data_IF_553716750835
#
_entry.id   IF_553716750835
#
_cell.length_a   1.000
_cell.length_b   1.000
_cell.length_c   1.000
_cell.angle_alpha   90.00
_cell.angle_beta   90.00
_cell.angle_gamma   90.00
#
_symmetry.space_group_name_H-M   'P 1'
#
loop_
_entity.id
_entity.type
_entity.pdbx_description
1 polymer ?
#
# COMPACT_ATOMS: atom_id res chain seq x y z
N UNK A 1 -59.28 -1.14 -31.00
CA UNK A 1 -60.26 -1.44 -30.13
C UNK A 1 -59.95 -3.06 -29.77
N UNK A 2 -60.27 -3.58 -29.04
CA UNK A 2 -59.95 -5.11 -28.43
C UNK A 2 -58.47 -4.65 -27.98
N UNK A 3 -58.01 -4.75 -26.46
CA UNK A 3 -58.88 -5.64 -25.63
C UNK A 3 -57.92 -6.49 -24.55
N UNK A 4 -57.32 -6.79 -23.85
CA UNK A 4 -56.57 -7.58 -22.42
C UNK A 4 -55.70 -8.94 -23.42
N UNK A 5 -54.47 -9.05 -22.79
CA UNK A 5 -54.44 -10.67 -22.06
C UNK A 5 -53.85 -10.34 -20.97
N UNK A 6 -54.56 -10.33 -19.30
CA UNK A 6 -54.29 -10.98 -18.30
C UNK A 6 -53.33 -11.90 -18.33
N UNK A 7 -52.25 -11.56 -17.50
CA UNK A 7 -51.03 -13.20 -17.04
C UNK A 7 -50.80 -12.44 -15.73
N UNK A 8 -51.52 -13.18 -14.70
CA UNK A 8 -51.16 -12.74 -12.97
C UNK A 8 -50.15 -13.94 -12.81
N UNK A 9 -49.58 -13.23 -11.88
CA UNK A 9 -48.29 -14.12 -11.24
C UNK A 9 -48.33 -13.29 -9.80
N UNK A 10 -49.18 -12.89 -9.04
CA UNK A 10 -48.87 -12.04 -7.99
C UNK A 10 -49.00 -12.99 -6.44
N UNK A 11 -48.86 -14.36 -6.85
CA UNK A 11 -49.15 -15.04 -5.61
C UNK A 11 -48.11 -15.61 -4.78
N UNK A 12 -46.66 -15.88 -5.75
CA UNK A 12 -45.71 -15.93 -4.83
C UNK A 12 -44.68 -15.37 -4.01
N UNK A 13 -44.34 -14.14 -4.12
CA UNK A 13 -43.55 -13.50 -3.64
C UNK A 13 -44.01 -13.08 -2.09
N UNK A 14 -45.02 -13.22 -1.59
CA UNK A 14 -45.88 -12.51 -0.53
C UNK A 14 -45.25 -13.63 0.34
N UNK A 15 -46.15 -15.06 -0.11
CA UNK A 15 -45.70 -16.24 1.42
C UNK A 15 -44.07 -16.68 1.38
N UNK A 16 -43.50 -16.07 0.02
CA UNK A 16 -41.79 -16.10 0.26
C UNK A 16 -41.11 -15.53 1.37
N UNK A 17 -42.24 -14.14 1.41
CA UNK A 17 -41.36 -13.19 1.90
C UNK A 17 -41.73 -13.02 3.84
N UNK A 18 -42.85 -14.11 3.77
CA UNK A 18 -43.49 -14.53 5.17
C UNK A 18 -42.49 -15.72 5.72
N UNK A 19 -42.78 -16.75 4.67
CA UNK A 19 -41.66 -18.03 5.15
C UNK A 19 -40.47 -17.22 5.55
N UNK A 20 -39.64 -16.14 4.92
CA UNK A 20 -37.89 -15.93 5.29
C UNK A 20 -38.34 -15.36 6.64
N UNK A 21 -39.32 -13.93 6.96
CA UNK A 21 -39.36 -13.54 8.52
C UNK A 21 -39.44 -14.54 9.53
N UNK A 22 -40.56 -15.77 9.25
CA UNK A 22 -40.88 -16.56 9.99
C UNK A 22 -39.32 -17.51 10.37
N UNK A 23 -38.53 -17.68 9.19
CA UNK A 23 -37.21 -18.60 9.62
C UNK A 23 -36.04 -17.70 9.99
N UNK A 24 -36.56 -16.57 9.92
CA UNK A 24 -35.34 -15.76 10.93
C UNK A 24 -35.39 -15.65 11.35
N UNK A 25 -37.34 -15.42 12.09
CA UNK A 25 -37.64 -14.81 13.67
C UNK A 25 -36.94 -16.48 14.89
N UNK A 26 -36.88 -17.70 13.80
CA UNK A 26 -36.60 -18.70 14.26
C UNK A 26 -35.48 -19.10 14.75
N UNK A 27 -34.39 -18.78 13.80
CA UNK A 27 -32.84 -18.52 13.61
C UNK A 27 -31.98 -17.57 14.93
N UNK A 28 -33.05 -16.69 14.75
CA UNK A 28 -32.58 -15.60 15.80
C UNK A 28 -32.66 -15.52 16.92
N UNK A 29 -34.48 -16.09 17.36
CA UNK A 29 -34.68 -16.84 18.66
C UNK A 29 -34.25 -18.18 19.56
N UNK A 30 -33.90 -19.13 18.47
CA UNK A 30 -33.37 -19.99 18.68
C UNK A 30 -31.31 -20.15 19.50
N UNK A 31 -31.37 -21.03 20.53
CA UNK A 31 -30.56 -20.67 20.90
C UNK A 31 -28.91 -21.79 20.82
N UNK A 32 -29.42 -22.20 18.88
CA UNK A 32 -28.33 -22.55 18.21
C UNK A 32 -26.78 -21.68 18.49
N UNK A 33 -25.98 -22.51 19.28
CA UNK A 33 -24.63 -21.74 19.52
C UNK A 33 -23.73 -20.95 18.41
N UNK A 34 -24.42 -19.67 17.34
CA UNK A 34 -23.85 -19.04 16.40
C UNK A 34 -22.69 -18.96 16.67
N UNK A 35 -21.93 -19.01 17.24
CA UNK A 35 -20.79 -18.39 17.20
C UNK A 35 -20.03 -19.94 17.08
N UNK A 36 -20.57 -21.16 17.01
CA UNK A 36 -19.67 -22.29 16.65
C UNK A 36 -19.79 -22.84 15.23
N UNK A 37 -21.14 -21.65 13.99
CA UNK A 37 -20.44 -22.26 12.85
C UNK A 37 -19.35 -21.46 12.15
N UNK A 38 -18.78 -22.49 11.93
CA UNK A 38 -17.39 -22.72 11.12
C UNK A 38 -17.18 -21.89 9.40
N UNK A 39 -18.61 -21.87 9.24
CA UNK A 39 -18.61 -21.25 7.62
C UNK A 39 -19.76 -21.34 7.33
N UNK A 40 -20.14 -20.00 6.84
CA UNK A 40 -21.41 -19.04 6.61
C UNK A 40 -22.19 -19.10 6.07
N UNK A 41 -21.60 -20.36 4.89
CA UNK A 41 -22.73 -20.83 3.66
C UNK A 41 -23.77 -21.88 4.62
N UNK A 42 -23.36 -21.88 5.74
CA UNK A 42 -24.28 -22.78 6.76
C UNK A 42 -25.04 -22.09 7.47
N UNK A 43 -25.39 -20.84 7.44
CA UNK A 43 -26.15 -20.26 8.44
C UNK A 43 -27.79 -20.28 7.17
N UNK A 44 -28.99 -20.39 8.24
CA UNK A 44 -30.01 -20.40 7.26
C UNK A 44 -31.43 -20.16 7.73
N UNK A 45 -31.80 -18.94 7.59
CA UNK A 45 -31.55 -18.48 5.97
C UNK A 45 -30.18 -17.56 5.87
N UNK A 46 -29.68 -17.58 5.04
CA UNK A 46 -28.37 -16.82 4.82
C UNK A 46 -28.88 -15.57 4.37
N UNK A 47 -29.03 -14.70 5.07
CA UNK A 47 -29.16 -13.23 5.01
C UNK A 47 -28.27 -11.72 5.42
N UNK A 48 -27.97 -10.74 5.39
CA UNK A 48 -27.48 -9.90 5.87
C UNK A 48 -27.45 -9.85 7.47
N UNK A 49 -28.62 -10.45 7.70
CA UNK A 49 -28.93 -10.11 9.66
C UNK A 49 -28.23 -11.34 10.21
N UNK A 50 -28.63 -12.43 9.82
CA UNK A 50 -28.21 -13.60 10.19
C UNK A 50 -26.51 -13.35 10.03
N UNK A 51 -26.04 -13.38 9.01
CA UNK A 51 -24.45 -13.20 8.73
C UNK A 51 -24.27 -12.31 9.53
N UNK A 52 -24.43 -11.48 9.91
CA UNK A 52 -24.24 -10.20 11.06
C UNK A 52 -24.33 -10.98 12.61
N UNK A 53 -25.51 -11.47 13.02
CA UNK A 53 -25.76 -11.98 14.01
C UNK A 53 -24.58 -13.26 14.31
N UNK A 54 -24.29 -13.68 13.32
CA UNK A 54 -23.40 -14.88 13.37
C UNK A 54 -21.83 -14.39 13.56
N UNK A 55 -21.48 -13.54 12.83
CA UNK A 55 -20.17 -12.56 13.43
C UNK A 55 -19.81 -11.75 14.28
N UNK A 56 -21.13 -11.15 14.82
CA UNK A 56 -20.96 -10.63 16.55
C UNK A 56 -20.94 -11.99 17.09
N UNK A 57 -21.96 -12.65 17.41
CA UNK A 57 -21.46 -14.30 18.62
C UNK A 57 -19.77 -14.53 18.19
N UNK A 58 -19.64 -15.14 17.31
CA UNK A 58 -18.45 -15.21 17.34
C UNK A 58 -17.09 -14.23 17.63
N UNK A 59 -17.42 -13.46 17.38
CA UNK A 59 -16.41 -11.98 17.68
C UNK A 59 -16.38 -11.87 19.42
N UNK A 60 -17.59 -12.64 20.09
CA UNK A 60 -18.00 -12.21 21.27
C UNK A 60 -17.39 -13.00 22.44
N UNK A 61 -17.01 -14.69 21.25
CA UNK A 61 -16.89 -15.67 21.92
C UNK A 61 -14.88 -15.88 21.27
N UNK A 62 -14.43 -14.33 20.93
CA UNK A 62 -13.33 -14.50 20.71
C UNK A 62 -12.70 -15.30 19.42
N UNK A 63 -13.54 -15.80 18.26
CA UNK A 63 -13.75 -16.11 17.61
C UNK A 63 -13.17 -15.24 15.92
N UNK A 64 -11.98 -15.08 15.34
CA UNK A 64 -12.33 -14.26 14.53
C UNK A 64 -12.14 -14.51 13.08
N UNK A 65 -11.66 -15.58 13.18
CA UNK A 65 -11.88 -15.84 11.83
C UNK A 65 -13.30 -17.25 11.58
N UNK A 66 -13.81 -16.99 9.79
CA UNK A 66 -14.69 -17.88 9.68
C UNK A 66 -15.30 -18.03 8.22
N UNK A 67 -15.19 -19.13 7.74
CA UNK A 67 -15.50 -19.20 5.92
C UNK A 67 -16.83 -18.88 5.70
N UNK A 68 -16.64 -17.88 4.59
CA UNK A 68 -17.02 -17.66 3.59
C UNK A 68 -17.54 -19.03 1.94
N UNK A 69 -17.47 -19.75 2.02
CA UNK A 69 -17.12 -21.14 1.30
C UNK A 69 -15.61 -21.12 0.91
N UNK A 70 -15.46 -20.44 -0.39
CA UNK A 70 -13.65 -19.96 -0.84
C UNK A 70 -13.10 -18.99 -0.13
N UNK A 71 -13.85 -18.26 0.47
CA UNK A 71 -13.60 -16.93 1.26
C UNK A 71 -13.26 -17.29 2.78
N UNK A 72 -11.91 -16.49 3.05
CA UNK A 72 -11.53 -16.61 4.56
C UNK A 72 -12.15 -14.97 5.43
N UNK A 73 -13.66 -14.96 5.82
CA UNK A 73 -13.85 -13.74 6.27
C UNK A 73 -12.87 -13.38 7.63
N UNK A 74 -11.94 -12.53 8.22
CA UNK A 74 -11.55 -11.93 9.34
C UNK A 74 -11.90 -10.86 9.88
N UNK A 75 -12.12 -11.10 11.22
CA UNK A 75 -12.31 -9.66 12.21
C UNK A 75 -11.72 -9.32 12.92
N UNK A 76 -11.12 -7.88 12.77
CA UNK A 76 -10.00 -7.32 13.61
C UNK A 76 -10.10 -7.01 15.23
N UNK A 77 -9.49 -8.39 15.60
CA UNK A 77 -9.97 -7.68 17.09
C UNK A 77 -9.53 -6.54 17.61
N UNK A 78 -8.44 -6.04 17.35
CA UNK A 78 -7.90 -4.79 18.21
C UNK A 78 -7.30 -4.74 19.24
N UNK A 79 -7.05 -6.28 19.59
CA UNK A 79 -6.41 -6.70 20.67
C UNK A 79 -5.28 -7.38 20.61
N UNK A 80 -4.11 -8.09 20.88
CA UNK A 80 -3.34 -9.01 20.59
C UNK A 80 -3.60 -10.07 21.11
N UNK A 81 -3.48 -11.18 20.00
CA UNK A 81 -3.97 -12.87 20.58
C UNK A 81 -2.72 -13.60 19.93
N UNK A 82 -1.52 -13.73 20.83
CA UNK A 82 -0.40 -14.21 20.32
C UNK A 82 -0.53 -15.98 20.32
N UNK A 83 -1.53 -16.28 21.06
CA UNK A 83 -1.53 -17.64 21.19
C UNK A 83 -2.24 -18.20 20.08
N UNK A 84 -2.71 -17.25 18.96
CA UNK A 84 -3.73 -17.75 17.43
C UNK A 84 -2.35 -17.93 16.67
N UNK A 85 -1.59 -17.22 16.92
CA UNK A 85 -0.56 -17.63 15.70
C UNK A 85 1.21 -17.80 15.72
N UNK A 86 0.64 -18.74 17.22
CA UNK A 86 2.32 -19.17 17.92
C UNK A 86 2.67 -20.40 16.49
N UNK A 87 4.17 -20.69 16.70
CA UNK A 87 5.20 -21.61 15.73
C UNK A 87 4.40 -23.26 15.62
N UNK A 88 3.77 -23.31 16.74
CA UNK A 88 2.84 -24.71 17.11
C UNK A 88 1.61 -24.87 16.25
N UNK A 89 0.62 -23.51 16.55
CA UNK A 89 -0.40 -23.71 15.37
C UNK A 89 0.11 -23.64 14.32
N UNK A 90 1.14 -22.71 13.92
CA UNK A 90 1.45 -22.59 12.23
C UNK A 90 1.91 -24.48 11.89
N UNK A 91 2.40 -25.19 12.71
CA UNK A 91 2.83 -26.53 12.92
C UNK A 91 1.85 -27.34 12.60
N UNK A 92 1.16 -27.06 13.13
CA UNK A 92 -0.56 -27.93 13.03
C UNK A 92 -1.39 -27.81 11.91
N UNK A 93 -1.44 -26.85 11.65
CA UNK A 93 -2.11 -26.31 10.32
C UNK A 93 -1.31 -26.68 9.07
N UNK A 94 0.24 -26.98 8.87
CA UNK A 94 0.63 -27.41 8.38
C UNK A 94 0.87 -28.92 7.74
N UNK A 95 0.71 -29.72 8.94
CA UNK A 95 1.23 -30.94 9.15
C UNK A 95 -0.32 -31.71 8.83
N UNK A 96 -1.41 -31.27 9.21
CA UNK A 96 -2.64 -31.84 8.80
C UNK A 96 -3.13 -32.23 7.55
N UNK A 97 -3.43 -33.84 7.34
CA UNK A 97 -3.55 -33.91 6.62
C UNK A 97 -4.28 -33.72 5.43
N UNK A 98 -5.54 -32.97 5.92
CA UNK A 98 -7.02 -32.24 5.60
C UNK A 98 -7.06 -30.80 6.32
N UNK A 99 -6.20 -29.67 5.90
CA UNK A 99 -6.30 -28.58 7.06
C UNK A 99 -8.17 -27.97 6.83
N UNK A 100 -8.61 -28.20 5.77
CA UNK A 100 -9.85 -27.90 5.64
C UNK A 100 -11.07 -28.07 6.49
N UNK A 101 -10.62 -29.14 7.43
CA UNK A 101 -11.23 -30.13 8.53
C UNK A 101 -11.07 -28.76 9.81
N UNK A 102 -9.80 -28.38 9.87
CA UNK A 102 -9.35 -27.71 11.36
C UNK A 102 -10.51 -26.56 11.36
N UNK A 103 -10.56 -25.57 11.96
CA UNK A 103 -10.72 -24.64 12.63
C UNK A 103 -10.71 -23.44 11.38
N UNK A 104 -11.36 -22.66 11.36
CA UNK A 104 -11.36 -21.53 9.74
C UNK A 104 -10.30 -20.73 10.37
N UNK A 105 -9.04 -20.41 9.76
CA UNK A 105 -7.86 -19.80 10.10
C UNK A 105 -6.73 -18.99 8.97
N UNK A 106 -6.29 -18.00 8.94
CA UNK A 106 -5.57 -17.77 7.94
C UNK A 106 -4.21 -18.88 7.30
N UNK A 107 -3.94 -19.65 8.11
CA UNK A 107 -2.75 -20.52 7.82
C UNK A 107 -3.62 -21.72 6.84
N UNK A 108 -4.88 -21.88 7.11
CA UNK A 108 -5.79 -22.90 6.24
C UNK A 108 -5.64 -22.40 4.45
N UNK A 109 -5.46 -21.01 4.91
CA UNK A 109 -5.74 -20.46 3.43
C UNK A 109 -3.75 -20.96 3.01
N UNK A 110 -3.01 -20.36 3.74
CA UNK A 110 -1.69 -20.25 3.56
C UNK A 110 -1.36 -21.76 3.09
N UNK A 111 -1.04 -22.85 3.94
CA UNK A 111 -1.39 -24.18 3.47
C UNK A 111 -2.19 -24.86 2.48
N UNK A 112 -3.16 -24.34 2.12
CA UNK A 112 -3.68 -24.61 0.78
C UNK A 112 -3.10 -24.05 -0.35
N UNK A 113 -2.42 -23.10 -0.07
CA UNK A 113 -1.84 -22.13 -1.31
C UNK A 113 -0.63 -22.52 -1.68
N UNK A 114 0.33 -22.97 -0.30
CA UNK A 114 1.62 -24.01 -0.40
C UNK A 114 0.98 -25.54 -1.25
N UNK A 115 0.05 -25.90 -0.99
CA UNK A 115 -0.19 -27.47 -1.30
C UNK A 115 -0.24 -27.26 -3.14
N UNK A 116 -1.08 -26.31 -3.44
CA UNK A 116 -1.14 -26.34 -4.48
C UNK A 116 -0.08 -25.73 -5.81
N UNK A 117 1.14 -25.28 -4.97
CA UNK A 117 2.04 -24.98 -5.89
C UNK A 117 3.51 -26.24 -5.87
N UNK A 118 2.73 -27.28 -5.21
CA UNK A 118 3.26 -28.41 -4.75
C UNK A 118 2.81 -29.76 -6.03
N UNK A 119 1.37 -29.66 -6.16
CA UNK A 119 0.52 -30.73 -6.21
C UNK A 119 0.44 -30.92 -7.80
N UNK A 120 1.26 -30.02 -8.84
CA UNK A 120 1.01 -29.88 -10.13
C UNK A 120 2.02 -30.47 -10.78
N UNK A 121 2.48 -31.80 -11.63
CA UNK A 121 3.02 -31.51 -12.83
C UNK A 121 3.91 -30.32 -13.13
N UNK A 122 3.52 -29.11 -13.48
CA UNK A 122 3.98 -28.37 -13.68
C UNK A 122 3.74 -27.55 -12.89
N UNK A 123 4.72 -26.77 -11.63
CA UNK A 123 4.11 -25.58 -10.75
C UNK A 123 3.25 -24.63 -11.54
N UNK A 124 1.66 -24.24 -10.73
CA UNK A 124 1.19 -23.34 -10.92
C UNK A 124 1.37 -22.16 -9.94
N UNK A 125 1.76 -21.25 -10.39
CA UNK A 125 1.79 -19.70 -9.04
C UNK A 125 0.33 -19.18 -8.93
N UNK A 126 0.23 -19.62 -7.41
CA UNK A 126 -0.84 -19.22 -6.38
C UNK A 126 -0.81 -17.36 -6.51
N UNK A 127 -1.98 -17.17 -5.82
CA UNK A 127 -2.30 -15.69 -5.24
C UNK A 127 -3.52 -15.91 -4.24
N UNK A 128 -2.93 -14.80 -3.17
CA UNK A 128 -3.72 -14.13 -1.92
C UNK A 128 -3.90 -12.82 -2.00
N UNK A 129 -5.11 -12.83 -2.01
CA UNK A 129 -5.90 -11.37 -2.30
C UNK A 129 -6.33 -11.16 -1.03
N UNK A 130 -6.36 -10.19 -0.36
CA UNK A 130 -6.23 -9.70 0.93
C UNK A 130 -6.73 -8.09 0.93
N UNK A 131 -8.21 -8.57 0.46
CA UNK A 131 -9.33 -6.98 0.88
C UNK A 131 -10.12 -6.85 2.02
N UNK A 132 -10.24 -5.04 2.16
CA UNK A 132 -11.00 -4.96 3.53
C UNK A 132 -10.83 -3.14 3.46
N UNK A 133 -11.43 -2.30 4.16
CA UNK A 133 -11.48 -1.27 4.34
C UNK A 133 -9.87 -1.00 5.24
N UNK A 134 -9.58 0.88 5.20
CA UNK A 134 -8.70 0.61 6.24
C UNK A 134 -8.61 0.34 7.63
N UNK A 135 -7.58 0.03 8.08
CA UNK A 135 -7.79 -0.47 9.62
C UNK A 135 -8.23 -1.96 9.46
N UNK A 136 -8.65 -2.38 8.87
CA UNK A 136 -9.67 -3.83 8.82
C UNK A 136 -8.77 -5.01 9.28
N UNK A 137 -7.38 -4.35 9.41
CA UNK A 137 -6.45 -5.88 9.39
C UNK A 137 -5.45 -6.46 8.25
N UNK A 138 -5.53 -5.78 6.92
CA UNK A 138 -5.06 -6.22 5.87
C UNK A 138 -3.36 -6.42 6.12
N UNK A 139 -2.73 -5.66 6.57
CA UNK A 139 -1.24 -5.61 6.97
C UNK A 139 -0.94 -6.38 7.82
N UNK A 140 -1.65 -6.52 9.16
CA UNK A 140 -1.56 -8.01 10.01
C UNK A 140 -1.67 -9.47 9.13
N UNK A 141 -3.03 -9.49 8.69
CA UNK A 141 -2.76 -10.95 7.96
C UNK A 141 -1.82 -11.34 6.73
N UNK A 142 -1.30 -9.99 6.47
CA UNK A 142 -0.73 -10.53 5.49
C UNK A 142 1.10 -10.74 6.04
N UNK A 143 1.30 -9.83 7.31
CA UNK A 143 2.13 -9.98 8.01
C UNK A 143 2.05 -11.51 8.96
N UNK A 144 1.11 -12.12 9.21
CA UNK A 144 0.78 -13.76 10.08
C UNK A 144 1.19 -14.50 8.64
N UNK A 145 0.56 -14.73 7.05
CA UNK A 145 0.95 -15.40 6.15
C UNK A 145 2.73 -15.47 5.99
N UNK A 146 3.20 -14.43 6.07
CA UNK A 146 4.83 -14.67 5.75
C UNK A 146 5.20 -14.79 7.18
N UNK A 147 4.83 -15.17 8.12
CA UNK A 147 5.56 -15.26 9.33
C UNK A 147 5.30 -17.24 9.32
N UNK A 148 3.67 -17.61 8.74
CA UNK A 148 3.54 -18.42 8.50
C UNK A 148 4.73 -20.05 7.01
N UNK A 149 4.79 -18.67 6.43
CA UNK A 149 5.55 -19.65 5.16
C UNK A 149 6.87 -19.84 5.33
N UNK A 150 7.65 -18.31 6.53
CA UNK A 150 8.55 -18.41 7.09
C UNK A 150 9.25 -19.88 7.38
N UNK A 151 8.14 -20.06 8.28
CA UNK A 151 8.43 -21.62 8.95
C UNK A 151 7.97 -22.81 7.95
N UNK A 152 7.16 -22.71 7.27
CA UNK A 152 6.79 -24.08 6.73
C UNK A 152 8.04 -23.86 4.94
N UNK A 153 8.35 -23.20 4.66
CA UNK A 153 9.40 -22.74 3.39
C UNK A 153 10.73 -23.52 3.84
N UNK A 154 11.24 -23.26 5.16
CA UNK A 154 12.42 -23.61 5.56
C UNK A 154 12.87 -25.24 5.35
N UNK A 155 13.89 -25.51 5.76
CA UNK A 155 14.13 -27.44 5.04
C UNK A 155 14.16 -27.33 6.82
N UNK A 156 13.95 -28.24 7.15
CA UNK A 156 13.90 -29.21 7.98
C UNK A 156 15.04 -29.54 9.17
N UNK A 157 15.87 -29.74 8.12
CA UNK A 157 17.27 -30.51 7.89
C UNK A 157 18.65 -29.49 7.69
N UNK A 158 18.00 -27.92 7.40
CA UNK A 158 18.98 -26.60 6.85
C UNK A 158 19.11 -25.55 7.74
N UNK A 159 19.86 -25.31 8.86
CA UNK A 159 19.61 -24.60 9.43
C UNK A 159 20.13 -23.01 8.45
N UNK A 160 20.78 -23.18 7.64
CA UNK A 160 20.60 -22.00 6.61
C UNK A 160 19.73 -21.35 5.99
N UNK A 161 18.23 -22.99 5.62
CA UNK A 161 17.54 -22.35 4.83
C UNK A 161 16.58 -21.70 6.11
N UNK A 162 16.24 -22.02 7.56
CA UNK A 162 15.74 -21.32 8.27
C UNK A 162 16.23 -19.53 7.95
N UNK A 163 17.78 -19.76 8.47
CA UNK A 163 17.64 -18.47 8.26
C UNK A 163 17.67 -17.57 7.22
N UNK A 164 17.34 -17.90 6.20
CA UNK A 164 17.35 -17.46 4.81
C UNK A 164 15.87 -16.86 4.48
N UNK A 165 15.21 -17.80 5.07
CA UNK A 165 13.30 -17.77 5.51
C UNK A 165 13.39 -16.59 6.36
N UNK A 166 13.91 -16.76 7.95
CA UNK A 166 13.65 -15.67 8.16
C UNK A 166 14.11 -14.20 7.51
N UNK A 167 15.76 -14.22 7.58
CA UNK A 167 16.12 -12.77 7.14
C UNK A 167 15.45 -12.65 5.54
N UNK A 168 14.18 -13.29 5.04
CA UNK A 168 13.23 -12.68 3.81
C UNK A 168 12.11 -11.94 4.71
N UNK A 169 11.57 -12.50 5.54
CA UNK A 169 10.70 -12.12 6.01
C UNK A 169 10.73 -11.24 7.52
N UNK A 170 12.17 -10.98 7.62
CA UNK A 170 12.38 -9.60 8.34
C UNK A 170 12.73 -8.39 7.80
N UNK A 171 13.19 -8.41 6.63
CA UNK A 171 13.58 -7.11 5.48
C UNK A 171 11.79 -7.23 4.97
N UNK A 172 11.45 -8.13 4.61
CA UNK A 172 9.75 -7.14 4.53
C UNK A 172 9.25 -6.72 5.56
N UNK A 173 8.99 -7.25 6.62
CA UNK A 173 8.88 -6.20 7.68
C UNK A 173 9.95 -5.05 8.00
N UNK A 174 10.92 -5.12 7.77
CA UNK A 174 11.19 -3.40 8.02
C UNK A 174 11.24 -2.73 6.98
N UNK A 175 10.68 -3.09 5.94
CA UNK A 175 10.49 -2.11 4.95
C UNK A 175 9.11 -1.60 5.29
N UNK A 176 8.59 -2.11 5.95
CA UNK A 176 6.65 -1.26 6.51
C UNK A 176 7.25 0.13 6.91
N UNK A 177 7.87 0.64 7.60
CA UNK A 177 8.19 2.04 8.14
C UNK A 177 8.46 2.65 6.99
N UNK A 178 9.29 2.28 6.06
CA UNK A 178 9.66 3.28 4.90
C UNK A 178 8.32 3.43 3.66
N UNK A 179 7.62 2.29 3.26
CA UNK A 179 6.86 2.11 2.69
C UNK A 179 5.00 3.17 3.19
N UNK A 180 5.04 2.99 4.61
CA UNK A 180 3.89 3.93 5.61
C UNK A 180 4.25 4.91 5.68
N UNK A 181 6.42 5.37 5.62
CA UNK A 181 5.74 7.34 5.39
C UNK A 181 6.12 7.43 4.19
N UNK A 182 6.02 6.91 3.05
CA UNK A 182 5.84 7.74 1.77
C UNK A 182 4.50 7.08 1.26
N UNK A 183 4.09 6.36 1.88
CA UNK A 183 2.81 5.72 0.71
C UNK A 183 1.04 5.94 1.56
N UNK A 184 1.44 5.89 3.11
CA UNK A 184 0.31 6.15 3.94
C UNK A 184 0.30 7.62 4.56
N UNK A 185 -1.45 8.15 4.67
CA UNK A 185 -1.61 9.75 5.30
C UNK A 185 -2.94 9.51 5.77
N UNK A 186 -2.98 10.59 7.00
CA UNK A 186 -4.06 11.03 7.79
C UNK A 186 -5.31 11.10 6.52
N UNK A 187 -6.31 10.48 7.08
CA UNK A 187 -7.64 10.69 6.29
C UNK A 187 -8.56 10.75 7.31
N UNK A 188 -9.62 11.38 6.99
CA UNK A 188 -11.28 11.62 8.14
C UNK A 188 -11.07 10.47 8.81
N UNK A 189 -11.06 8.82 8.65
CA UNK A 189 -11.21 7.65 9.30
C UNK A 189 -10.18 7.23 10.08
N UNK A 190 -9.09 7.48 9.49
CA UNK A 190 -7.63 6.32 10.00
C UNK A 190 -6.63 7.88 9.46
N UNK A 191 -5.82 7.75 10.73
CA UNK A 191 -4.16 8.03 10.46
C UNK A 191 -3.32 7.44 9.80
N UNK A 192 -3.39 6.13 9.90
CA UNK A 192 -2.03 6.05 8.85
C UNK A 192 -2.68 4.56 7.36
N UNK A 193 -3.63 5.72 6.58
CA UNK A 193 -4.28 4.93 5.83
C UNK A 193 -3.43 4.63 4.46
N UNK A 194 -2.82 3.39 4.09
CA UNK A 194 -2.05 3.37 3.18
C UNK A 194 -3.28 3.73 1.47
N UNK A 195 -2.47 4.31 0.90
CA UNK A 195 -2.62 4.69 -0.37
C UNK A 195 -1.75 4.66 -1.68
N UNK A 196 -1.47 3.27 -1.62
CA UNK A 196 -1.02 2.63 -2.99
C UNK A 196 -1.49 1.18 -2.85
N UNK A 197 -1.22 0.11 -3.46
CA UNK A 197 -1.36 -1.22 -3.67
C UNK A 197 0.31 -1.53 -3.35
N UNK A 198 -0.02 -3.06 -2.82
CA UNK A 198 1.64 -3.36 -1.70
C UNK A 198 1.25 -5.13 -2.69
N UNK A 199 2.06 -6.04 -3.51
CA UNK A 199 2.09 -6.66 -4.18
C UNK A 199 3.49 -7.62 -3.34
N UNK A 200 3.48 -8.56 -2.48
CA UNK A 200 4.56 -9.34 -2.35
C UNK A 200 4.86 -10.63 -2.79
N UNK A 201 5.51 -10.88 -3.63
CA UNK A 201 5.98 -12.30 -4.55
C UNK A 201 6.73 -12.75 -3.20
N UNK A 202 6.51 -13.84 -2.54
CA UNK A 202 7.39 -14.79 -2.29
C UNK A 202 8.13 -15.70 -3.33
N UNK A 203 9.49 -16.03 -3.21
CA UNK A 203 9.77 -17.23 -4.47
C UNK A 203 10.09 -18.41 -4.06
N UNK A 204 9.72 -19.79 -4.55
CA UNK A 204 10.01 -20.96 -3.82
C UNK A 204 10.96 -21.35 -4.90
N UNK A 205 11.70 -22.11 -4.46
CA UNK A 205 12.75 -23.44 -5.43
C UNK A 205 11.42 -25.00 -5.95
N UNK A 206 12.00 -25.72 -6.48
CA UNK A 206 11.35 -26.67 -6.80
C UNK A 206 11.46 -27.73 -5.56
N UNK A 207 12.13 -27.53 -4.55
CA UNK A 207 12.06 -28.49 -3.20
C UNK A 207 10.93 -27.52 -1.99
N UNK A 208 10.36 -26.53 -2.74
CA UNK A 208 9.40 -26.11 -2.14
C UNK A 208 10.37 -24.72 -1.12
N UNK A 209 11.24 -24.75 -1.19
CA UNK A 209 11.88 -23.65 0.06
C UNK A 209 12.14 -22.19 -0.42
N UNK A 210 11.76 -21.64 0.72
CA UNK A 210 12.35 -19.96 0.28
C UNK A 210 13.78 -19.74 0.14
N UNK A 211 13.29 -18.69 -1.22
CA UNK A 211 14.72 -18.36 -1.74
C UNK A 211 14.56 -17.06 -1.68
N UNK A 212 13.72 -16.37 -2.00
CA UNK A 212 13.26 -14.90 -2.16
C UNK A 212 12.18 -13.94 -2.50
N UNK A 213 12.17 -12.79 -2.65
CA UNK A 213 10.93 -12.02 -2.25
C UNK A 213 11.12 -10.76 -3.19
N UNK A 214 9.92 -10.06 -3.47
CA UNK A 214 9.94 -8.60 -4.17
C UNK A 214 8.58 -8.16 -3.29
N UNK A 215 8.85 -6.85 -3.54
CA UNK A 215 7.73 -6.08 -3.24
C UNK A 215 7.99 -4.69 -4.06
N UNK A 216 6.27 -4.96 -4.46
CA UNK A 216 6.24 -3.95 -5.85
C UNK A 216 4.77 -3.21 -5.07
N UNK A 217 4.97 -1.27 -5.50
CA UNK A 217 4.16 -0.79 -4.85
C UNK A 217 3.45 -0.45 -6.09
N UNK A 218 1.89 -0.40 -6.55
CA UNK A 218 1.04 -0.05 -7.42
C UNK A 218 0.22 0.94 -7.22
N UNK A 219 0.04 1.89 -8.17
CA UNK A 219 -0.99 2.94 -8.24
C UNK A 219 -1.23 3.90 -7.06
N UNK A 220 -0.04 4.62 -6.56
CA UNK A 220 0.01 5.14 -5.26
C UNK A 220 -1.09 6.60 -5.64
N UNK A 221 -1.29 7.19 -4.69
CA UNK A 221 -2.56 8.58 -4.96
C UNK A 221 -1.35 9.62 -4.84
N UNK A 222 -0.65 9.69 -6.28
CA UNK A 222 -0.04 10.58 -6.61
C UNK A 222 -0.24 12.47 -6.31
N UNK A 223 -1.69 12.38 -6.91
CA UNK A 223 -3.00 13.63 -6.37
C UNK A 223 -2.88 14.00 -5.02
N UNK A 224 -2.70 12.93 -4.00
CA UNK A 224 -2.21 13.90 -2.75
C UNK A 224 -1.05 14.75 -2.64
N UNK A 225 0.11 14.49 -2.72
CA UNK A 225 1.27 15.29 -3.13
C UNK A 225 1.03 16.52 -3.05
N UNK A 226 -0.18 16.77 -3.99
CA UNK A 226 -0.57 18.61 -4.09
C UNK A 226 -1.34 19.03 -3.89
N UNK A 227 -2.57 17.75 -3.96
CA UNK A 227 -4.08 18.65 -3.59
C UNK A 227 -4.52 17.11 -1.97
N UNK A 228 -4.86 17.78 -1.06
CA UNK A 228 -5.93 16.62 0.17
C UNK A 228 -7.10 17.56 0.46
N UNK A 229 -7.82 16.58 1.03
CA UNK A 229 -8.96 17.34 1.58
C UNK A 229 -9.44 17.98 2.61
N UNK A 230 -10.56 18.36 3.25
CA UNK A 230 -9.99 19.16 4.11
C UNK A 230 -10.03 18.75 5.59
N UNK A 231 -9.56 18.90 6.56
CA UNK A 231 -8.67 17.84 7.75
C UNK A 231 -8.33 16.57 7.94
N UNK A 232 -7.82 16.38 6.45
CA UNK A 232 -6.88 15.50 5.88
C UNK A 232 -5.04 15.85 5.61
N UNK A 233 -4.13 14.75 5.74
CA UNK A 233 -2.72 15.12 5.65
C UNK A 233 -2.27 14.54 4.58
N UNK A 234 -0.92 15.51 4.31
CA UNK A 234 -0.26 14.86 3.00
C UNK A 234 0.03 13.07 3.39
N UNK A 235 1.24 12.64 2.61
CA UNK A 235 1.49 11.71 2.97
C UNK A 235 3.38 12.21 4.09
N UNK A 236 3.28 11.03 5.01
CA UNK A 236 3.73 11.19 6.62
C UNK A 236 4.87 11.96 6.42
N UNK A 237 5.72 11.33 5.44
CA UNK A 237 6.96 11.56 5.45
C UNK A 237 7.20 13.12 4.93
N UNK A 238 6.47 14.07 4.61
CA UNK A 238 6.62 15.57 4.25
C UNK A 238 6.41 16.07 6.12
N UNK A 239 5.46 15.31 6.69
CA UNK A 239 5.74 15.65 8.28
C UNK A 239 6.32 15.36 9.61
N UNK A 240 7.03 14.01 9.08
CA UNK A 240 8.57 13.51 9.66
C UNK A 240 9.52 14.14 8.98
N UNK A 241 9.99 14.97 8.31
CA UNK A 241 10.67 15.48 7.87
C UNK A 241 10.85 17.17 8.42
N UNK A 242 9.76 17.40 8.43
CA UNK A 242 9.22 19.01 8.72
C UNK A 242 9.46 18.88 10.65
N UNK A 243 9.00 17.70 11.14
CA UNK A 243 9.38 17.80 12.47
C UNK A 243 10.60 17.17 13.19
N UNK A 244 11.00 15.99 12.71
CA UNK A 244 12.30 15.05 13.21
C UNK A 244 14.07 15.78 12.06
N UNK A 245 13.49 17.01 11.63
CA UNK A 245 14.90 17.18 10.99
C UNK A 245 15.93 17.80 12.52
N UNK A 246 17.02 17.61 12.24
CA UNK A 246 17.89 18.48 13.31
C UNK A 246 18.31 20.14 12.78
N UNK A 247 18.80 20.44 13.56
CA UNK A 247 18.96 21.86 13.16
C UNK A 247 19.85 22.19 11.76
N UNK A 248 20.79 21.26 11.88
CA UNK A 248 21.69 21.69 10.39
C UNK A 248 21.08 20.81 9.37
N UNK A 249 20.28 19.58 9.60
CA UNK A 249 19.11 19.29 8.38
C UNK A 249 18.73 20.42 7.86
N UNK A 250 17.61 21.41 8.73
CA UNK A 250 16.39 22.46 8.46
C UNK A 250 17.51 23.20 7.52
N UNK A 251 18.58 23.35 8.37
CA UNK A 251 19.44 24.56 7.65
C UNK A 251 19.55 24.10 6.11
N UNK A 252 20.28 23.02 5.74
CA UNK A 252 20.49 22.33 4.32
C UNK A 252 18.94 22.25 3.64
N UNK A 253 18.12 21.47 4.01
CA UNK A 253 16.78 21.60 3.61
C UNK A 253 15.67 22.83 3.56
N UNK A 254 16.23 23.93 3.48
CA UNK A 254 15.42 25.14 3.98
C UNK A 254 14.06 25.10 5.15
N UNK A 255 13.98 23.70 5.39
CA UNK A 255 12.76 23.60 6.88
C UNK A 255 13.17 24.84 7.80
N UNK A 256 12.96 25.68 7.73
CA UNK A 256 12.89 26.63 9.01
C UNK A 256 11.36 26.52 10.10
N UNK A 257 11.98 26.72 11.49
CA UNK A 257 10.45 26.13 12.16
C UNK A 257 9.85 27.40 12.44
N UNK A 258 8.79 26.73 11.75
CA UNK A 258 7.32 27.40 11.50
C UNK A 258 7.12 27.63 9.88
N UNK A 259 8.34 27.66 9.40
CA UNK A 259 7.60 27.80 7.61
C UNK A 259 6.52 27.30 7.31
N UNK A 260 5.66 27.84 6.70
CA UNK A 260 4.44 27.16 5.99
C UNK A 260 5.33 26.94 4.79
N UNK A 261 3.54 25.91 4.45
CA UNK A 261 4.21 25.30 2.96
C UNK A 261 2.61 24.96 2.37
N UNK A 262 2.22 25.42 1.21
CA UNK A 262 1.14 24.91 0.58
C UNK A 262 0.47 23.63 0.87
N UNK A 263 1.58 22.27 0.84
CA UNK A 263 1.48 21.17 0.54
C UNK A 263 1.73 20.27 2.02
N UNK A 264 1.38 21.17 2.82
CA UNK A 264 1.78 20.50 4.38
C UNK A 264 0.84 21.01 4.98
N UNK A 265 -0.79 20.38 4.89
CA UNK A 265 -1.98 21.60 5.86
C UNK A 265 -2.05 20.36 7.11
N UNK A 266 -2.59 21.15 7.87
CA UNK A 266 -3.19 21.02 9.89
C UNK A 266 -1.94 19.88 9.79
N UNK A 267 -0.14 20.95 10.00
CA UNK A 267 1.26 20.68 10.42
C UNK A 267 0.89 20.34 12.25
N UNK A 268 0.27 20.91 13.06
CA UNK A 268 -0.03 21.07 14.52
C UNK A 268 -0.40 19.93 14.41
N UNK A 269 -1.18 19.40 13.93
CA UNK A 269 -1.98 18.00 14.41
C UNK A 269 -0.86 16.88 14.37
N UNK A 270 -0.34 16.19 15.50
CA UNK A 270 1.08 15.75 15.65
C UNK A 270 0.20 13.96 15.79
N UNK A 271 0.80 12.90 15.17
CA UNK A 271 0.19 11.96 15.49
C UNK A 271 1.46 10.68 15.31
N UNK A 272 1.56 9.67 15.96
CA UNK A 272 2.29 8.49 16.03
C UNK A 272 3.43 8.69 15.06
N UNK A 273 2.68 8.38 13.89
CA UNK A 273 3.77 8.24 12.62
C UNK A 273 4.26 9.37 12.02
N UNK A 274 4.30 10.32 12.95
CA UNK A 274 5.51 11.58 12.87
C UNK A 274 6.57 11.47 12.96
N UNK A 275 7.04 10.04 13.87
CA UNK A 275 8.03 9.71 13.89
C UNK A 275 9.02 9.54 12.77
N UNK A 276 10.34 10.72 12.67
CA UNK A 276 11.36 10.35 11.45
C UNK A 276 12.49 9.72 11.53
N UNK A 277 12.73 9.05 12.85
CA UNK A 277 13.94 8.16 13.21
C UNK A 277 13.38 7.07 12.70
N UNK A 278 12.56 6.38 12.98
CA UNK A 278 11.99 5.31 12.81
C UNK A 278 12.09 5.06 11.26
N UNK A 279 11.59 6.15 10.38
CA UNK A 279 12.13 5.61 8.70
C UNK A 279 13.44 5.52 8.66
N UNK A 280 14.04 7.07 9.19
CA UNK A 280 15.50 6.70 9.31
C UNK A 280 16.11 5.11 9.23
N UNK A 281 16.55 4.81 10.55
CA UNK A 281 16.76 3.23 10.71
C UNK A 281 15.99 2.04 10.01
N UNK A 282 15.07 2.28 8.96
CA UNK A 282 14.55 1.51 8.22
C UNK A 282 15.08 1.52 6.87
N UNK A 283 15.74 2.43 6.56
CA UNK A 283 16.19 3.05 5.70
C UNK A 283 17.37 2.31 5.46
N UNK A 284 18.35 2.81 6.77
CA UNK A 284 19.57 2.01 7.03
C UNK A 284 19.13 0.45 6.73
N UNK A 285 18.07 -0.16 7.30
CA UNK A 285 18.39 -1.59 7.73
C UNK A 285 17.81 -2.01 5.98
N UNK A 286 17.51 -1.28 5.13
CA UNK A 286 17.06 -1.58 3.46
C UNK A 286 18.57 -1.40 2.60
N UNK A 287 19.87 -0.67 3.53
CA UNK A 287 20.97 -0.44 2.89
C UNK A 287 20.94 1.33 2.07
N UNK A 288 20.12 1.60 2.67
CA UNK A 288 19.64 3.36 2.10
C UNK A 288 20.71 3.80 2.81
N UNK A 289 21.98 4.50 2.37
CA UNK A 289 23.18 5.64 3.24
C UNK A 289 22.76 6.52 3.60
N UNK A 290 23.19 7.47 4.29
CA UNK A 290 22.50 8.47 4.67
C UNK A 290 22.90 9.89 3.84
N UNK A 291 23.80 9.30 3.07
CA UNK A 291 23.83 10.13 2.06
C UNK A 291 22.91 10.23 0.94
N UNK A 292 22.28 9.28 0.59
CA UNK A 292 21.59 8.59 -0.27
C UNK A 292 19.64 9.52 0.39
N UNK A 293 20.16 8.84 1.63
CA UNK A 293 18.62 9.76 2.58
C UNK A 293 18.85 11.11 2.71
N UNK A 294 19.62 11.62 2.68
CA UNK A 294 19.78 13.26 2.37
C UNK A 294 19.10 13.37 1.14
N UNK A 295 19.44 13.00 0.08
CA UNK A 295 19.69 13.51 -1.42
C UNK A 295 18.03 13.11 -1.13
N UNK A 296 17.34 12.02 -0.81
CA UNK A 296 15.88 11.70 -0.47
C UNK A 296 15.21 13.41 -0.31
N UNK A 297 15.35 13.29 1.04
CA UNK A 297 14.88 14.32 1.44
C UNK A 297 15.24 15.52 1.23
N UNK A 298 16.46 15.96 1.22
CA UNK A 298 16.39 17.45 0.44
C UNK A 298 15.54 17.59 -1.23
N UNK A 299 15.49 16.35 -1.96
CA UNK A 299 14.42 16.56 -3.01
C UNK A 299 12.87 16.63 -2.46
N UNK A 300 12.64 16.41 -1.27
CA UNK A 300 11.02 15.94 -0.93
C UNK A 300 10.95 17.64 -0.13
N UNK A 301 12.07 18.07 0.39
CA UNK A 301 12.10 19.50 0.90
C UNK A 301 11.70 20.33 -0.16
N UNK A 302 12.57 20.25 -1.68
CA UNK A 302 12.11 20.95 -2.72
C UNK A 302 11.19 21.03 -3.22
N UNK A 303 10.20 19.81 -3.05
CA UNK A 303 8.82 19.35 -3.51
C UNK A 303 7.66 20.58 -2.16
N UNK A 304 8.31 20.54 -1.53
CA UNK A 304 7.26 21.45 -0.25
C UNK A 304 7.33 23.37 -0.69
N UNK A 305 8.71 23.64 -0.68
CA UNK A 305 9.08 24.76 -1.38
C UNK A 305 8.40 25.38 -3.31
N UNK A 306 8.44 24.05 -3.85
CA UNK A 306 7.69 24.46 -5.16
C UNK A 306 6.31 24.18 -4.98
N UNK A 307 5.67 23.91 -4.22
CA UNK A 307 4.15 24.00 -3.77
C UNK A 307 4.05 25.33 -3.35
N UNK A 308 4.84 26.34 -2.84
CA UNK A 308 4.79 27.43 -2.31
C UNK A 308 4.84 28.66 -3.77
N UNK A 309 5.24 27.76 -4.79
CA UNK A 309 5.17 28.79 -5.97
C UNK A 309 4.06 29.13 -6.36
N UNK A 310 3.83 30.53 -6.37
CA UNK A 310 2.27 31.18 -7.09
C UNK A 310 2.74 32.15 -8.37
N UNK A 311 1.53 32.20 -9.42
CA UNK A 311 1.58 32.92 -9.78
C UNK A 311 0.40 33.94 -10.24
N UNK A 312 0.67 35.13 -10.77
CA UNK A 312 -0.65 36.42 -11.15
C UNK A 312 -1.13 35.63 -12.72
N UNK A 313 -1.88 36.31 -12.43
CA UNK A 313 -2.06 36.57 -13.72
C UNK A 313 -1.77 37.17 -14.53
N UNK A 314 -1.56 37.31 -16.34
CA UNK A 314 -0.89 37.97 -17.29
C UNK A 314 -1.81 38.67 -17.68
N UNK A 315 -1.98 40.31 -17.47
CA UNK A 315 -2.68 41.10 -18.73
C UNK A 315 -2.74 41.08 -20.00
N UNK A 316 -1.63 40.13 -20.43
CA UNK A 316 -1.20 39.89 -22.40
C UNK A 316 -0.95 38.66 -22.14
N UNK A 317 -2.23 37.55 -22.95
CA UNK A 317 -1.35 36.21 -22.99
C UNK A 317 -0.55 35.72 -23.86
N UNK A 318 0.16 36.84 -24.44
CA UNK A 318 1.47 36.64 -25.62
C UNK A 318 2.77 36.55 -24.64
N UNK A 319 2.18 36.95 -23.47
CA UNK A 319 3.50 36.57 -22.38
C UNK A 319 3.28 35.83 -21.20
N UNK A 320 4.61 35.40 -20.68
CA UNK A 320 4.77 34.43 -19.37
C UNK A 320 3.79 35.16 -18.01
N UNK A 321 3.07 34.26 -17.40
CA UNK A 321 2.67 34.46 -15.89
C UNK A 321 3.93 34.82 -15.35
N UNK A 322 3.35 36.22 -14.83
CA UNK A 322 4.30 36.36 -13.97
C UNK A 322 4.53 35.79 -12.07
N UNK A 323 5.90 35.53 -11.61
CA UNK A 323 5.56 34.77 -10.24
C UNK A 323 5.05 36.60 -9.15
N UNK A 324 4.25 35.66 -8.70
CA UNK A 324 4.25 36.64 -7.38
C UNK A 324 5.78 36.65 -6.15
N UNK A 325 5.77 38.07 -5.60
CA UNK A 325 6.87 38.05 -5.62
C UNK A 325 7.24 37.51 -4.02
N UNK A 326 6.93 37.24 -3.49
CA UNK A 326 6.74 36.17 -2.41
C UNK A 326 6.65 34.44 -2.78
N UNK A 327 6.70 34.33 -3.88
CA UNK A 327 6.86 33.06 -4.84
C UNK A 327 8.69 33.03 -5.25
N UNK A 328 9.36 33.68 -5.27
CA UNK A 328 10.50 34.22 -5.73
C UNK A 328 11.65 33.61 -4.99
N UNK A 329 11.64 33.94 -3.91
CA UNK A 329 12.43 32.54 -2.86
C UNK A 329 11.74 31.24 -2.74
N UNK A 330 10.88 30.85 -2.79
CA UNK A 330 10.43 29.52 -2.84
C UNK A 330 10.83 28.79 -4.22
N UNK A 331 10.73 29.39 -5.14
CA UNK A 331 11.38 28.64 -6.60
C UNK A 331 12.73 28.46 -6.70
N UNK A 332 13.64 29.79 -6.14
CA UNK A 332 14.86 29.57 -5.81
C UNK A 332 15.38 28.64 -4.96
N UNK A 333 14.69 28.29 -3.85
CA UNK A 333 14.61 27.13 -3.04
C UNK A 333 14.90 25.95 -3.15
N UNK A 334 13.20 25.27 -4.12
CA UNK A 334 13.33 24.31 -4.75
C UNK A 334 13.96 24.35 -6.11
N UNK A 335 14.58 25.06 -6.69
CA UNK A 335 15.35 24.51 -8.01
C UNK A 335 17.01 24.38 -7.17
N UNK A 336 17.37 25.02 -6.37
CA UNK A 336 18.78 24.61 -5.47
C UNK A 336 18.36 23.44 -5.09
N UNK A 337 17.69 22.60 -4.46
CA UNK A 337 17.41 21.55 -3.61
C UNK A 337 17.20 20.49 -4.42
N UNK A 338 16.11 20.44 -5.82
CA UNK A 338 16.19 19.85 -6.53
C UNK A 338 17.41 19.53 -7.58
N UNK A 339 18.12 20.65 -7.60
CA UNK A 339 19.20 20.63 -8.28
C UNK A 339 19.22 20.88 -9.57
N UNK A 340 18.25 22.17 -10.84
CA UNK A 340 17.81 22.34 -11.03
C UNK A 340 18.30 23.53 -11.35
N UNK A 341 18.69 24.41 -12.69
CA UNK A 341 18.71 25.70 -12.93
C UNK A 341 17.25 26.21 -13.11
N UNK A 342 17.40 27.98 -12.21
CA UNK A 342 15.91 28.44 -11.88
C UNK A 342 15.24 28.72 -13.36
N UNK A 343 16.26 29.41 -13.90
CA UNK A 343 15.27 30.05 -15.51
C UNK A 343 14.73 28.56 -16.34
N UNK A 344 15.10 27.31 -16.67
CA UNK A 344 14.63 26.15 -17.08
C UNK A 344 13.39 25.41 -16.41
N UNK A 345 13.53 25.60 -15.04
CA UNK A 345 12.17 25.37 -14.08
C UNK A 345 11.28 26.08 -14.14
N UNK A 346 11.44 27.53 -13.83
CA UNK A 346 10.38 28.44 -14.50
C UNK A 346 9.69 28.87 -15.73
N UNK A 347 11.04 28.55 -16.96
CA UNK A 347 10.23 28.29 -18.53
C UNK A 347 9.24 27.34 -18.43
N UNK A 348 10.01 25.94 -17.95
CA UNK A 348 9.00 24.62 -18.14
C UNK A 348 7.38 24.74 -17.58
N UNK A 349 7.45 25.36 -16.25
CA UNK A 349 6.34 25.81 -15.67
C UNK A 349 5.27 27.10 -16.61
N UNK A 350 6.27 27.29 -17.39
CA UNK A 350 5.27 29.44 -17.86
C UNK A 350 4.88 28.95 -19.48
N UNK A 351 5.30 27.77 -19.69
CA UNK A 351 5.49 28.04 -21.36
C UNK A 351 5.63 26.16 -21.68
N UNK A 352 4.42 26.12 -22.79
CA UNK A 352 3.94 25.05 -23.21
C UNK A 352 4.82 25.04 -24.74
N UNK A 353 5.56 23.78 -24.87
CA UNK A 353 6.28 23.64 -26.34
C UNK A 353 5.45 23.23 -27.11
N UNK A 354 5.06 22.98 -28.47
CA UNK A 354 4.31 22.57 -29.07
C UNK A 354 5.07 22.14 -30.30
N UNK A 355 4.72 20.96 -30.54
CA UNK A 355 5.58 20.22 -32.01
C UNK A 355 4.45 19.98 -32.60
N UNK A 356 4.33 20.31 -34.06
CA UNK A 356 3.19 20.54 -34.90
C UNK A 356 3.52 20.13 -36.46
N UNK A 357 2.73 19.39 -37.24
CA UNK A 357 2.98 19.26 -38.48
C UNK A 357 4.29 17.93 -38.75
N UNK A 358 3.78 17.73 -40.36
CA UNK A 358 4.79 16.53 -40.48
C UNK A 358 6.57 17.33 -40.56
N UNK A 359 7.01 18.70 -40.69
CA UNK A 359 7.63 19.62 -40.67
C UNK A 359 8.64 19.91 -39.38
N UNK A 360 8.23 19.20 -38.08
CA UNK A 360 9.17 19.35 -36.98
C UNK A 360 8.16 21.02 -36.36
N UNK A 361 7.43 21.99 -36.66
CA UNK A 361 7.80 22.90 -36.09
C UNK A 361 7.63 22.74 -34.85
N UNK A 362 8.31 23.88 -33.96
CA UNK A 362 7.79 24.15 -32.56
C UNK A 362 8.13 25.06 -32.61
N UNK A 363 6.56 25.51 -31.76
CA UNK A 363 5.70 26.67 -30.80
C UNK A 363 6.14 26.62 -29.53
N UNK A 364 6.04 27.69 -29.26
CA UNK A 364 6.44 28.25 -27.47
C UNK A 364 4.76 29.18 -27.53
N UNK A 365 4.28 28.66 -26.62
CA UNK A 365 3.26 29.12 -25.86
C UNK A 365 3.12 29.74 -24.86
N UNK A 366 3.21 30.89 -23.84
CA UNK A 366 2.90 31.01 -22.87
C UNK A 366 1.72 30.48 -22.12
N UNK A 367 1.84 30.10 -20.79
CA UNK A 367 0.71 28.89 -20.16
C UNK A 367 -0.39 29.82 -19.16
N UNK A 368 -1.43 29.99 -19.24
CA UNK A 368 -2.41 30.99 -18.17
C UNK A 368 -1.42 30.39 -16.85
N UNK A 369 -2.47 31.34 -15.66
CA UNK A 369 -2.26 31.36 -14.60
C UNK A 369 -2.16 29.24 -14.13
N UNK A 370 -3.58 29.22 -14.39
CA UNK A 370 -4.39 27.43 -13.84
C UNK A 370 -3.51 26.52 -14.41
N UNK A 371 -3.27 27.25 -15.62
CA UNK A 371 -1.80 25.80 -16.77
C UNK A 371 -0.43 25.77 -15.76
N UNK A 372 -0.61 26.72 -15.02
CA UNK A 372 0.98 27.07 -14.39
C UNK A 372 0.84 26.47 -13.16
N UNK A 373 0.06 26.51 -12.27
CA UNK A 373 -0.53 25.53 -11.54
C UNK A 373 -0.53 24.11 -11.82
N UNK A 374 -1.17 23.87 -13.00
CA UNK A 374 -1.60 22.36 -12.85
C UNK A 374 -0.48 21.69 -13.31
N UNK A 375 1.00 22.46 -14.10
CA UNK A 375 2.09 22.08 -14.44
C UNK A 375 3.18 22.07 -13.39
N UNK A 376 2.82 22.76 -12.39
CA UNK A 376 3.69 22.47 -10.89
C UNK A 376 3.30 21.27 -10.11
N UNK A 377 1.92 21.15 -10.02
CA UNK A 377 1.31 20.24 -9.46
C UNK A 377 1.52 18.75 -9.92
N UNK A 378 1.86 18.61 -11.62
CA UNK A 378 2.03 17.68 -12.10
C UNK A 378 3.53 17.26 -12.12
N UNK A 379 4.73 18.37 -12.58
CA UNK A 379 5.52 18.31 -12.43
C UNK A 379 6.38 17.48 -10.44
N UNK A 380 5.49 18.05 -9.55
CA UNK A 380 5.57 17.30 -7.96
C UNK A 380 5.09 15.95 -8.10
N UNK A 381 3.83 15.87 -8.57
CA UNK A 381 3.50 14.31 -8.78
C UNK A 381 4.35 13.18 -9.85
N UNK A 382 4.84 13.88 -10.89
CA UNK A 382 5.50 12.72 -11.37
C UNK A 382 7.35 12.83 -10.67
N UNK A 383 7.95 14.12 -9.75
CA UNK A 383 8.96 13.63 -8.75
C UNK A 383 8.43 12.81 -8.00
N UNK A 384 7.65 12.63 -7.17
CA UNK A 384 7.39 12.32 -6.03
C UNK A 384 7.42 10.93 -5.86
N UNK A 385 6.04 10.40 -7.41
CA UNK A 385 6.22 9.08 -7.85
C UNK A 385 7.35 8.38 -8.29
N UNK A 386 8.27 8.94 -8.41
CA UNK A 386 10.07 8.42 -9.19
C UNK A 386 10.74 8.18 -7.73
N UNK A 387 11.15 9.31 -6.83
CA UNK A 387 11.45 9.49 -5.65
C UNK A 387 11.01 8.40 -4.61
N UNK A 388 9.88 8.23 -3.99
CA UNK A 388 8.80 7.93 -3.38
C UNK A 388 9.15 6.23 -2.71
N UNK A 389 8.99 5.16 -3.60
CA UNK A 389 9.02 3.85 -3.47
C UNK A 389 9.53 3.18 -4.83
N UNK A 390 11.26 3.11 -4.83
CA UNK A 390 11.83 2.51 -5.80
C UNK A 390 11.59 0.83 -5.58
N UNK A 391 11.20 0.07 -6.41
CA UNK A 391 10.25 -1.31 -6.49
C UNK A 391 11.68 -2.05 -5.99
N UNK A 392 11.62 -2.32 -4.71
CA UNK A 392 12.41 -3.22 -3.81
C UNK A 392 11.86 -4.47 -4.23
N UNK A 393 13.33 -4.66 -5.17
CA UNK A 393 13.86 -6.60 -5.26
C UNK A 393 14.99 -6.77 -4.32
N UNK A 394 14.28 -7.91 -3.73
CA UNK A 394 15.13 -8.56 -2.78
C UNK A 394 15.79 -9.96 -3.27
N UNK A 395 16.56 -9.89 -4.25
CA UNK A 395 17.69 -11.19 -4.95
C UNK A 395 18.61 -11.68 -3.63
N UNK A 396 18.45 -13.24 -4.07
CA UNK A 396 19.31 -14.14 -3.01
C UNK A 396 20.73 -13.91 -3.33
N UNK A 397 21.03 -13.43 -4.47
CA UNK A 397 22.74 -13.18 -4.94
C UNK A 397 23.53 -12.32 -3.84
N UNK A 398 22.74 -11.56 -3.36
CA UNK A 398 23.76 -10.47 -2.72
C UNK A 398 23.67 -10.63 -1.19
N UNK A 399 23.70 -11.99 -0.63
CA UNK A 399 24.03 -12.38 0.69
C UNK A 399 25.25 -13.17 0.68
N UNK A 400 26.23 -12.76 -0.15
CA UNK A 400 27.54 -13.35 0.09
C UNK A 400 28.30 -12.09 1.34
N UNK A 401 29.26 -12.58 1.98
CA UNK A 401 29.62 -11.74 3.20
C UNK A 401 30.34 -10.92 2.88
N UNK A 402 30.24 -9.46 1.52
CA UNK A 402 30.86 -8.12 1.34
C UNK A 402 29.75 -7.88 1.29
N UNK A 403 29.66 -6.82 2.00
CA UNK A 403 28.71 -5.49 1.35
C UNK A 403 27.41 -5.51 0.75
N UNK A 404 26.31 -5.36 1.38
CA UNK A 404 25.04 -5.52 0.35
C UNK A 404 25.04 -4.05 -0.14
N UNK A 405 25.03 -4.42 -1.46
CA UNK A 405 23.75 -3.42 -2.04
C UNK A 405 22.57 -3.77 -2.73
N UNK A 406 21.65 -2.81 -2.49
CA UNK A 406 19.84 -2.77 -3.00
C UNK A 406 20.63 -2.37 -3.88
N UNK A 407 20.02 -3.02 -5.53
CA UNK A 407 19.51 -2.94 -7.01
C UNK A 407 18.78 -1.90 -6.44
N UNK A 408 18.96 -0.38 -6.44
CA UNK A 408 17.82 0.26 -7.06
C UNK A 408 17.81 0.52 -8.18
N UNK A 409 17.31 0.05 -9.34
CA UNK A 409 16.81 -0.10 -10.57
C UNK A 409 16.02 1.53 -11.12
N UNK A 410 16.88 2.92 -11.23
CA UNK A 410 16.46 3.77 -11.83
C UNK A 410 16.18 3.19 -13.46
N UNK A 411 15.19 3.35 -13.72
CA UNK A 411 14.57 2.94 -15.25
C UNK A 411 15.43 3.87 -16.36
N UNK A 412 17.01 3.23 -16.16
CA UNK A 412 17.66 4.14 -17.40
C UNK A 412 18.01 2.53 -18.07
N UNK A 413 16.92 2.80 -19.67
CA UNK A 413 16.69 1.52 -20.56
C UNK A 413 18.03 1.10 -20.77
N UNK A 414 18.66 -0.28 -20.59
CA UNK A 414 19.01 -1.77 -21.40
C UNK A 414 18.78 -3.21 -21.07
N UNK A 415 18.92 -3.79 -22.41
CA UNK A 415 17.94 -4.91 -22.43
C UNK A 415 18.45 -6.23 -21.49
N UNK A 416 17.32 -6.86 -21.33
CA UNK A 416 17.45 -8.20 -20.32
C UNK A 416 17.83 -9.24 -20.90
N UNK A 417 18.93 -9.99 -20.28
CA UNK A 417 19.26 -11.24 -21.01
C UNK A 417 18.07 -12.18 -19.82
N UNK A 418 17.98 -13.70 -20.06
CA UNK A 418 17.30 -14.65 -20.28
C UNK A 418 16.64 -15.32 -18.79
N UNK A 419 15.18 -15.83 -19.06
CA UNK A 419 14.41 -16.04 -17.88
C UNK A 419 14.64 -17.22 -17.09
N UNK A 420 14.73 -18.17 -16.28
CA UNK A 420 14.52 -19.14 -15.37
C UNK A 420 13.15 -19.53 -14.48
N UNK A 421 12.75 -20.48 -14.78
CA UNK A 421 11.10 -20.61 -14.77
C UNK A 421 10.62 -20.94 -13.10
N UNK A 422 9.19 -20.55 -13.45
CA UNK A 422 8.45 -20.69 -12.04
C UNK A 422 8.26 -19.50 -10.54
N UNK A 423 7.44 -19.17 -10.88
CA UNK A 423 6.78 -17.88 -9.30
C UNK A 423 5.75 -17.66 -8.29
N UNK A 424 6.06 -18.06 -7.49
CA UNK A 424 4.79 -18.65 -6.30
C UNK A 424 4.46 -16.39 -6.79
N UNK A 425 3.59 -16.39 -7.05
CA UNK A 425 2.65 -15.05 -7.23
C UNK A 425 1.95 -14.43 -5.85
N UNK A 426 2.09 -14.31 -4.76
CA UNK A 426 1.53 -13.61 -3.20
C UNK A 426 0.87 -12.66 -3.69
#
# INVERSE_FOLDING_TARGET
MLQQVNGQSSGSDAHGRESLREDLQAFLGGEAPLHQLDDLTKVNPVTLETVLRCLQARYTADTFYTRAGCTLVALNPFKPIPQLYSPEVMQEYHTAPQPQKLKPHIFTVGEQTYRNVKSLIEPVNQSIVVSGESGAGKTWTSRCLMKFYAVVAASPTSWESHKIAERIEQRILNSNPVMEAFGNACTLRNNNSSRFGKFIQLQLNRAQQMTGAAVQTYLLEKTRVACQASSERNFHIFYQICKGASADERLQWHLAEGAAFSWLPNPERTLEEDCFEVTREAMLHLGIDAPTQNNIFQALAGLLHLGNTRFADSGNEAQPCPLMDDAKCSVRTAASLLRLPEDPLLETLRIRTIRAGRRQQVFRKPCSRAECDTRRDCLAKLVYARSGLPGMRLYPGLLSSRGSRLLLHCPTGSPLPARPAGRVRV
#
